data_IF_065560430821
#
_entry.id   IF_065560430821
#
_cell.length_a   1.000
_cell.length_b   1.000
_cell.length_c   1.000
_cell.angle_alpha   90.00
_cell.angle_beta   90.00
_cell.angle_gamma   90.00
#
_symmetry.space_group_name_H-M   'P 1'
#
loop_
_entity.id
_entity.type
_entity.pdbx_description
1 polymer ?
#
# COMPACT_ATOMS: atom_id res chain seq x y z
N UNK A 1 1.83 -65.37 -16.94
CA UNK A 1 3.48 -65.25 -17.18
C UNK A 1 3.94 -63.50 -17.45
N UNK A 2 4.28 -63.50 -16.47
CA UNK A 2 5.50 -62.19 -16.89
C UNK A 2 6.45 -62.19 -17.20
N UNK A 3 7.12 -61.28 -17.58
CA UNK A 3 8.32 -60.92 -17.26
C UNK A 3 8.21 -58.98 -17.49
N UNK A 4 7.95 -57.97 -16.54
CA UNK A 4 9.54 -57.53 -15.86
C UNK A 4 10.08 -56.49 -17.28
N UNK A 5 10.42 -55.52 -17.75
CA UNK A 5 10.77 -53.98 -17.56
C UNK A 5 12.35 -54.27 -18.19
N UNK A 6 12.26 -53.10 -18.58
CA UNK A 6 13.81 -52.22 -18.53
C UNK A 6 13.31 -50.52 -19.20
N UNK A 7 13.77 -49.69 -17.73
CA UNK A 7 14.48 -48.40 -18.17
C UNK A 7 13.00 -47.52 -18.66
N UNK A 8 12.54 -46.72 -17.71
CA UNK A 8 12.96 -45.60 -16.76
C UNK A 8 14.26 -45.09 -17.87
N UNK A 9 13.15 -44.37 -18.58
CA UNK A 9 13.66 -42.70 -19.35
C UNK A 9 12.38 -42.27 -20.20
N UNK A 10 11.66 -41.63 -19.33
CA UNK A 10 10.41 -40.36 -19.69
C UNK A 10 10.34 -39.39 -18.65
N UNK A 11 11.05 -39.24 -17.86
CA UNK A 11 10.64 -37.98 -17.02
C UNK A 11 11.92 -36.98 -17.42
N UNK A 12 11.96 -36.54 -18.25
CA UNK A 12 12.54 -35.35 -18.24
C UNK A 12 12.81 -34.22 -19.64
N UNK A 13 11.54 -33.91 -19.90
CA UNK A 13 11.54 -32.95 -20.98
C UNK A 13 9.82 -31.76 -20.48
N UNK A 14 10.01 -31.57 -18.98
CA UNK A 14 9.83 -30.23 -18.81
C UNK A 14 10.67 -28.50 -18.73
N UNK A 15 10.41 -28.68 -20.06
CA UNK A 15 11.17 -27.26 -21.00
C UNK A 15 10.34 -26.12 -20.23
N UNK A 16 11.84 -25.79 -19.42
CA UNK A 16 11.55 -24.45 -18.60
C UNK A 16 11.06 -23.20 -19.81
N UNK A 17 10.10 -23.05 -19.50
CA UNK A 17 9.71 -21.74 -19.86
C UNK A 17 10.03 -20.77 -18.88
N UNK A 18 11.18 -20.39 -19.51
CA UNK A 18 11.96 -19.17 -19.26
C UNK A 18 10.85 -17.64 -19.61
N UNK A 19 10.62 -16.38 -18.55
CA UNK A 19 10.08 -15.38 -19.28
C UNK A 19 10.98 -14.95 -20.05
N UNK A 20 10.98 -14.24 -21.01
CA UNK A 20 11.97 -13.86 -21.93
C UNK A 20 11.45 -12.35 -21.54
N UNK A 21 12.78 -11.84 -20.35
CA UNK A 21 13.02 -10.64 -19.83
C UNK A 21 12.54 -9.86 -21.12
N UNK A 22 11.65 -9.36 -21.61
CA UNK A 22 11.38 -8.30 -22.77
C UNK A 22 11.58 -7.44 -21.72
N UNK A 23 12.74 -6.59 -22.59
CA UNK A 23 13.12 -5.13 -22.19
C UNK A 23 12.01 -4.51 -22.54
N UNK A 24 11.46 -3.82 -21.37
CA UNK A 24 10.23 -2.75 -21.90
C UNK A 24 10.56 -1.46 -22.70
N UNK A 25 10.85 -1.48 -24.15
CA UNK A 25 11.71 -0.21 -24.45
C UNK A 25 10.81 0.58 -25.14
N UNK A 26 10.64 2.09 -24.19
CA UNK A 26 9.35 2.68 -24.57
C UNK A 26 10.39 3.35 -25.50
N UNK A 27 9.27 3.67 -27.11
CA UNK A 27 9.56 4.58 -27.87
C UNK A 27 8.76 6.25 -28.12
N UNK A 28 9.62 7.37 -27.96
CA UNK A 28 9.19 8.44 -27.70
C UNK A 28 9.30 9.34 -29.28
N UNK A 29 8.47 10.24 -29.54
CA UNK A 29 8.24 11.19 -30.54
C UNK A 29 7.62 12.17 -29.97
N UNK A 30 7.89 13.35 -31.19
CA UNK A 30 7.71 14.79 -31.04
C UNK A 30 6.65 14.70 -31.95
N UNK A 31 5.28 15.26 -32.04
CA UNK A 31 4.53 15.38 -33.79
C UNK A 31 4.73 16.77 -33.85
N UNK A 32 4.37 17.08 -35.17
CA UNK A 32 4.38 18.36 -35.99
C UNK A 32 3.68 19.39 -34.86
N UNK A 33 2.48 19.02 -34.37
CA UNK A 33 2.26 20.05 -32.95
C UNK A 33 2.63 20.53 -31.77
N UNK A 34 3.82 19.59 -31.43
CA UNK A 34 4.42 19.10 -30.29
C UNK A 34 4.49 18.44 -29.00
N UNK A 35 3.36 17.22 -29.38
CA UNK A 35 2.70 16.61 -28.87
C UNK A 35 3.50 15.52 -28.56
N UNK A 36 4.43 15.46 -27.26
CA UNK A 36 5.40 13.91 -27.04
C UNK A 36 4.47 12.96 -26.86
N UNK A 37 4.73 11.85 -28.23
CA UNK A 37 4.11 10.44 -28.21
C UNK A 37 4.77 9.60 -27.09
N UNK A 38 4.48 8.52 -26.90
CA UNK A 38 5.01 7.30 -26.58
C UNK A 38 4.26 6.25 -26.46
N UNK A 39 4.89 5.60 -27.17
CA UNK A 39 4.60 3.81 -27.42
C UNK A 39 5.73 2.41 -27.25
N UNK A 40 4.85 1.56 -26.99
CA UNK A 40 6.23 -0.17 -26.50
C UNK A 40 5.75 -0.40 -28.27
N UNK A 41 5.53 0.14 -29.40
CA UNK A 41 5.70 0.01 -30.62
C UNK A 41 6.05 0.53 -31.29
N UNK A 42 7.45 0.40 -32.10
CA UNK A 42 8.90 0.77 -32.45
C UNK A 42 7.80 1.30 -33.99
N UNK A 43 7.79 3.05 -34.06
CA UNK A 43 7.15 3.50 -34.92
C UNK A 43 7.79 4.23 -36.10
N UNK A 44 7.15 4.24 -37.20
CA UNK A 44 8.10 4.18 -38.57
C UNK A 44 8.57 5.20 -38.70
N UNK A 45 8.34 6.25 -37.67
CA UNK A 45 8.78 7.87 -38.25
C UNK A 45 10.39 7.58 -36.71
N UNK A 46 10.99 8.79 -36.88
CA UNK A 46 12.19 8.88 -35.80
C UNK A 46 12.16 9.58 -35.11
N UNK A 47 12.18 8.28 -33.73
CA UNK A 47 11.95 8.61 -32.63
C UNK A 47 13.04 8.20 -32.27
N UNK A 48 13.39 8.57 -30.50
CA UNK A 48 14.29 8.12 -29.37
C UNK A 48 13.57 6.95 -28.54
N UNK A 49 14.87 6.05 -28.60
CA UNK A 49 14.34 4.65 -27.75
C UNK A 49 15.38 4.69 -26.35
N UNK A 50 13.97 4.94 -25.50
CA UNK A 50 14.44 5.12 -24.25
C UNK A 50 14.14 3.65 -23.35
N UNK A 51 15.53 2.54 -22.70
CA UNK A 51 15.35 1.66 -21.85
C UNK A 51 14.71 1.91 -20.68
N UNK A 52 13.77 1.46 -20.13
CA UNK A 52 13.20 1.36 -18.78
C UNK A 52 13.88 0.01 -18.08
N UNK A 53 14.76 0.80 -17.25
CA UNK A 53 15.31 0.32 -15.87
C UNK A 53 13.90 -0.05 -14.98
N UNK A 54 13.21 -1.01 -15.49
CA UNK A 54 11.83 -1.54 -14.21
C UNK A 54 12.85 -1.76 -12.82
N UNK A 55 12.81 -0.57 -11.73
CA UNK A 55 13.57 -0.59 -10.70
C UNK A 55 12.46 -2.08 -10.07
N UNK A 56 13.16 -2.65 -9.73
CA UNK A 56 12.06 -4.59 -8.89
C UNK A 56 11.90 -4.60 -7.82
N UNK A 57 12.15 -2.70 -6.90
CA UNK A 57 11.76 -2.94 -5.88
C UNK A 57 12.32 -3.87 -4.83
N UNK A 58 13.88 -3.21 -5.04
CA UNK A 58 14.52 -3.49 -4.06
C UNK A 58 14.49 -2.88 -2.70
N UNK A 59 13.85 -3.35 -1.52
CA UNK A 59 13.13 -2.20 -0.21
C UNK A 59 14.85 -1.62 -0.01
N UNK A 60 14.70 -0.67 0.33
CA UNK A 60 15.75 0.25 0.97
C UNK A 60 15.85 0.01 2.04
N UNK A 61 16.93 -0.59 2.06
CA UNK A 61 17.75 -0.89 3.56
C UNK A 61 18.33 0.49 3.97
N UNK A 62 17.21 1.08 5.02
CA UNK A 62 17.33 2.17 5.50
C UNK A 62 15.65 2.89 5.96
N UNK A 63 15.22 2.63 6.51
CA UNK A 63 13.88 2.79 6.42
C UNK A 63 14.10 4.23 7.61
N UNK A 64 14.33 5.32 7.80
CA UNK A 64 14.76 6.11 8.53
C UNK A 64 12.60 5.72 9.25
N UNK A 65 13.25 5.71 10.35
CA UNK A 65 11.30 5.92 11.39
C UNK A 65 10.69 6.93 10.77
N UNK A 66 9.43 6.03 9.45
CA UNK A 66 8.66 7.33 9.03
C UNK A 66 8.31 8.00 10.48
N UNK A 67 7.64 9.35 9.99
CA UNK A 67 6.48 9.51 10.69
C UNK A 67 5.62 9.31 11.16
N UNK A 68 5.21 9.03 12.18
CA UNK A 68 3.94 8.35 12.90
C UNK A 68 2.94 8.52 11.78
N UNK A 69 1.79 8.44 11.28
CA UNK A 69 0.65 8.50 10.62
C UNK A 69 0.06 9.28 11.57
N UNK A 70 -0.93 10.72 10.87
CA UNK A 70 -1.75 11.73 11.33
C UNK A 70 -2.92 10.90 12.22
N UNK A 71 -3.40 9.52 11.41
CA UNK A 71 -4.03 8.96 12.45
C UNK A 71 -4.02 8.21 13.86
N UNK A 72 -2.56 7.64 13.85
CA UNK A 72 -1.84 7.46 15.05
C UNK A 72 -2.00 8.95 15.99
N UNK A 73 -1.32 9.77 15.93
CA UNK A 73 -1.39 11.01 16.50
C UNK A 73 -2.81 12.02 16.96
N UNK A 74 -3.87 11.66 16.06
CA UNK A 74 -4.99 11.99 16.28
C UNK A 74 -5.14 10.81 17.49
N UNK A 75 -5.32 9.40 17.34
CA UNK A 75 -6.07 8.55 18.23
C UNK A 75 -5.35 8.61 19.60
N UNK A 76 -4.03 9.16 19.66
CA UNK A 76 -3.15 8.87 20.99
C UNK A 76 -4.21 10.42 21.36
N UNK A 77 -4.34 11.49 20.56
CA UNK A 77 -4.53 12.61 21.52
C UNK A 77 -5.98 12.35 21.89
N UNK A 78 -6.67 11.54 21.11
CA UNK A 78 -7.91 11.20 21.73
C UNK A 78 -8.38 10.41 23.09
N UNK A 79 -7.25 9.52 22.98
CA UNK A 79 -6.70 8.63 24.35
C UNK A 79 -6.68 9.51 25.10
N UNK A 80 -5.55 10.27 25.57
CA UNK A 80 -5.34 11.44 26.54
C UNK A 80 -6.38 11.87 27.03
N UNK A 81 -7.02 12.89 26.12
CA UNK A 81 -8.74 13.45 26.34
C UNK A 81 -9.62 12.57 27.27
N UNK A 82 -9.62 11.51 26.64
CA UNK A 82 -10.77 10.44 27.48
C UNK A 82 -10.02 10.02 28.79
N UNK A 83 -8.87 9.93 28.85
CA UNK A 83 -7.96 9.14 30.00
C UNK A 83 -8.18 10.61 31.27
N UNK A 84 -7.82 12.04 30.76
CA UNK A 84 -7.68 13.32 31.72
C UNK A 84 -9.04 13.23 32.54
N UNK A 85 -10.29 12.16 32.13
CA UNK A 85 -11.60 11.57 33.17
C UNK A 85 -12.65 13.30 33.26
N UNK A 86 -12.53 14.06 31.87
CA UNK A 86 -13.34 14.98 32.36
C UNK A 86 -15.16 15.16 31.76
N UNK A 87 -15.67 15.67 32.24
CA UNK A 87 -16.80 15.70 31.80
C UNK A 87 -16.79 16.03 30.37
N UNK A 88 -17.43 14.91 29.09
CA UNK A 88 -17.71 15.26 27.94
C UNK A 88 -18.87 15.50 27.61
N UNK A 89 -19.71 16.50 27.11
CA UNK A 89 -20.52 17.06 26.89
C UNK A 89 -20.93 16.43 25.20
N UNK A 90 -22.16 16.13 24.87
CA UNK A 90 -22.57 15.55 23.88
C UNK A 90 -23.46 16.70 23.37
N UNK A 91 -23.05 17.35 22.41
CA UNK A 91 -23.54 17.98 21.62
C UNK A 91 -24.79 17.62 20.08
N UNK A 92 -25.78 17.30 20.32
CA UNK A 92 -26.48 16.97 19.27
C UNK A 92 -27.29 17.85 18.32
N UNK A 93 -27.57 19.17 18.51
CA UNK A 93 -28.74 19.95 17.87
C UNK A 93 -27.26 21.25 17.03
N UNK A 94 -26.07 20.86 18.08
CA UNK A 94 -25.17 22.12 16.89
C UNK A 94 -24.95 23.31 17.32
N UNK A 95 -25.93 23.66 18.35
CA UNK A 95 -26.19 25.00 19.18
C UNK A 95 -24.92 25.39 20.49
N UNK A 96 -23.89 24.33 20.59
CA UNK A 96 -22.63 24.50 21.20
C UNK A 96 -22.84 24.34 22.54
N UNK A 97 -24.10 24.20 22.75
CA UNK A 97 -24.32 23.74 24.27
C UNK A 97 -24.61 22.19 24.63
N UNK A 98 -23.99 21.09 25.39
CA UNK A 98 -24.10 19.92 25.59
C UNK A 98 -25.91 19.60 25.85
N UNK A 99 -25.87 18.90 25.36
CA UNK A 99 -27.24 18.24 25.66
C UNK A 99 -27.39 17.59 27.06
N UNK A 100 -26.21 16.73 27.11
CA UNK A 100 -25.64 15.72 28.25
C UNK A 100 -24.32 15.47 28.56
N UNK A 101 -24.12 14.98 29.30
CA UNK A 101 -22.85 14.05 29.47
C UNK A 101 -22.74 12.91 28.81
N UNK A 102 -21.52 12.51 28.38
CA UNK A 102 -20.83 10.79 27.79
C UNK A 102 -21.30 10.20 29.65
N UNK A 103 -21.97 8.96 29.31
CA UNK A 103 -21.80 8.12 30.63
C UNK A 103 -20.43 7.90 30.72
N UNK A 104 -19.97 7.14 32.01
CA UNK A 104 -18.81 6.29 32.05
C UNK A 104 -18.49 4.91 31.26
N UNK A 105 -20.09 4.23 31.06
CA UNK A 105 -19.98 3.06 30.17
C UNK A 105 -19.99 3.51 28.56
N UNK A 106 -20.53 4.96 28.33
CA UNK A 106 -20.25 5.49 26.74
C UNK A 106 -18.43 5.99 26.71
N UNK A 107 -17.91 6.42 27.67
CA UNK A 107 -16.04 6.96 28.16
C UNK A 107 -15.55 5.57 27.72
N UNK A 108 -16.08 4.55 28.20
CA UNK A 108 -15.25 3.43 28.49
C UNK A 108 -14.96 2.69 27.18
N UNK A 109 -16.14 2.51 26.10
CA UNK A 109 -16.24 2.30 24.90
C UNK A 109 -15.61 3.26 24.29
N UNK A 110 -15.68 4.41 24.25
CA UNK A 110 -14.58 5.53 23.31
C UNK A 110 -13.27 5.00 23.46
N UNK A 111 -12.92 4.92 25.03
CA UNK A 111 -11.62 4.84 25.03
C UNK A 111 -11.34 3.15 24.04
N UNK A 112 -11.62 1.93 24.97
CA UNK A 112 -11.36 1.34 24.08
C UNK A 112 -11.62 1.40 22.39
N UNK A 113 -12.58 1.88 21.70
CA UNK A 113 -12.26 2.33 20.26
C UNK A 113 -11.16 2.74 19.81
N UNK A 114 -10.38 4.02 20.75
CA UNK A 114 -9.49 4.35 20.56
C UNK A 114 -8.25 4.46 20.87
N UNK A 115 -8.26 3.23 21.61
CA UNK A 115 -6.81 2.42 21.86
C UNK A 115 -7.21 0.94 20.97
N UNK A 116 -8.09 0.64 20.19
CA UNK A 116 -7.91 -0.10 19.29
C UNK A 116 -7.42 0.47 17.81
N UNK A 117 -7.43 1.71 17.89
CA UNK A 117 -7.47 2.91 16.27
C UNK A 117 -5.64 3.11 17.15
N UNK A 118 -5.17 3.27 17.91
CA UNK A 118 -3.76 3.37 18.41
C UNK A 118 -3.24 2.23 17.80
N UNK A 119 -3.77 1.20 18.24
CA UNK A 119 -2.63 -0.08 17.89
C UNK A 119 -2.93 -0.96 16.42
N UNK A 120 -4.30 -0.42 15.69
CA UNK A 120 -4.23 -0.22 14.31
C UNK A 120 -3.22 0.72 13.57
N UNK A 121 -3.38 1.68 13.68
CA UNK A 121 -2.72 2.81 13.36
C UNK A 121 -0.99 3.86 13.78
N UNK A 122 -0.80 3.00 14.63
CA UNK A 122 0.61 3.42 15.13
C UNK A 122 1.67 2.36 14.10
N UNK A 123 1.46 1.35 14.28
CA UNK A 123 2.12 0.35 13.60
C UNK A 123 2.07 0.04 12.22
N UNK A 124 1.19 0.96 11.39
CA UNK A 124 0.84 1.06 10.16
C UNK A 124 1.08 1.98 9.44
N UNK A 125 2.15 2.97 9.95
CA UNK A 125 3.18 3.30 9.42
C UNK A 125 4.05 3.15 8.26
N UNK A 126 3.36 2.36 7.06
CA UNK A 126 4.07 2.35 5.77
C UNK A 126 3.01 2.00 4.57
N UNK A 127 2.94 2.76 3.91
CA UNK A 127 3.45 2.18 2.22
C UNK A 127 4.92 2.84 2.32
#
# INVERSE_FOLDING_TARGET
MNPIRPLAIALALTVAAAPAMAQQRVYQWKDANGVTHYTDVAPKQIHQTREIEVNDGKPAEGAAKQPESEQCTKARGNVARLQAGGPIGIDTNGDGKPDRNMTADEHKAQLELNQAAVKAFCMQAKP
#
